data_IF_060274057747
#
_entry.id   IF_060274057747
#
_cell.length_a   1.000
_cell.length_b   1.000
_cell.length_c   1.000
_cell.angle_alpha   90.00
_cell.angle_beta   90.00
_cell.angle_gamma   90.00
#
_symmetry.space_group_name_H-M   'P 1'
#
loop_
_entity.id
_entity.type
_entity.pdbx_description
1 polymer ?
#
# COMPACT_ATOMS: atom_id res chain seq x y z
N UNK A 1 -13.95 5.99 -17.11
CA UNK A 1 -13.79 4.80 -17.92
C UNK A 1 -12.25 4.10 -17.44
N UNK A 2 -11.86 2.79 -16.95
CA UNK A 2 -10.91 2.09 -17.16
C UNK A 2 -10.16 1.90 -18.16
N UNK A 3 -8.97 2.16 -17.90
CA UNK A 3 -7.85 2.39 -18.60
C UNK A 3 -7.20 3.36 -19.49
N UNK A 4 -8.27 4.78 -19.25
CA UNK A 4 -8.52 5.92 -19.53
C UNK A 4 -7.46 6.68 -20.53
N UNK A 5 -6.21 6.59 -19.37
CA UNK A 5 -4.97 7.34 -19.77
C UNK A 5 -3.86 6.22 -19.82
N UNK A 6 -4.05 4.60 -19.62
CA UNK A 6 -2.95 3.89 -19.49
C UNK A 6 -2.08 4.11 -20.52
N UNK A 7 -1.30 3.53 -20.72
CA UNK A 7 0.28 3.90 -21.39
C UNK A 7 0.71 5.35 -22.11
N UNK A 8 -0.04 5.99 -21.13
CA UNK A 8 0.36 7.70 -21.49
C UNK A 8 2.03 7.62 -21.46
N UNK A 9 2.61 7.37 -21.86
CA UNK A 9 4.24 7.31 -20.98
C UNK A 9 5.43 8.61 -21.20
N UNK A 10 4.57 9.61 -21.92
CA UNK A 10 5.12 11.00 -22.02
C UNK A 10 4.54 11.85 -20.75
N UNK A 11 3.18 11.34 -20.48
CA UNK A 11 2.69 11.97 -19.29
C UNK A 11 3.74 12.23 -17.70
N UNK A 12 3.75 13.78 -17.24
CA UNK A 12 4.70 14.00 -16.06
C UNK A 12 3.91 14.13 -15.13
N UNK A 13 2.68 14.81 -14.87
CA UNK A 13 1.72 15.03 -14.21
C UNK A 13 0.33 15.29 -14.46
N UNK A 14 -0.50 14.26 -13.38
CA UNK A 14 -1.89 14.39 -13.38
C UNK A 14 -2.91 14.66 -12.91
N UNK A 15 -3.34 15.90 -12.24
CA UNK A 15 -4.41 16.12 -11.91
C UNK A 15 -6.26 15.47 -12.21
N UNK A 16 -7.09 15.00 -11.08
CA UNK A 16 -8.29 14.03 -10.85
C UNK A 16 -9.07 15.58 -10.50
N UNK A 17 -9.96 15.95 -11.42
CA UNK A 17 -10.77 17.16 -10.56
C UNK A 17 -11.33 16.92 -9.55
N UNK A 18 -12.01 17.40 -8.73
CA UNK A 18 -12.36 17.42 -7.74
C UNK A 18 -14.35 17.12 -8.18
N UNK A 19 -14.66 17.41 -9.12
CA UNK A 19 -15.52 16.63 -10.24
C UNK A 19 -15.69 15.26 -10.27
N UNK A 20 -14.99 14.61 -10.47
CA UNK A 20 -14.69 13.51 -10.51
C UNK A 20 -15.20 12.18 -9.71
N UNK A 21 -16.38 11.61 -10.38
CA UNK A 21 -17.14 10.75 -9.57
C UNK A 21 -16.38 9.59 -9.46
N UNK A 22 -16.12 8.92 -10.33
CA UNK A 22 -15.39 7.76 -10.76
C UNK A 22 -14.39 7.33 -11.09
N UNK A 23 -13.15 6.76 -11.22
CA UNK A 23 -12.45 6.63 -11.77
C UNK A 23 -11.84 4.96 -12.04
N UNK A 24 -12.14 4.65 -13.16
CA UNK A 24 -11.38 3.10 -13.48
C UNK A 24 -10.52 2.41 -13.51
N UNK A 25 -10.67 1.10 -13.15
CA UNK A 25 -9.27 0.27 -13.16
C UNK A 25 -8.50 0.62 -13.92
N UNK A 26 -7.18 0.36 -13.97
CA UNK A 26 -5.86 0.95 -14.54
C UNK A 26 -5.51 2.53 -15.42
N UNK A 27 -5.92 3.50 -14.81
CA UNK A 27 -6.73 4.51 -15.40
C UNK A 27 -5.51 5.28 -15.54
N UNK A 28 -4.15 5.13 -14.88
CA UNK A 28 -2.34 5.47 -15.44
C UNK A 28 -1.65 4.38 -15.50
N UNK A 29 -2.12 3.29 -15.99
CA UNK A 29 -1.58 2.38 -15.77
C UNK A 29 -0.41 2.62 -16.86
N UNK A 30 1.05 2.13 -16.37
CA UNK A 30 2.29 1.82 -17.32
C UNK A 30 2.35 3.89 -17.74
N UNK A 31 1.92 4.37 -17.27
CA UNK A 31 2.29 6.16 -17.46
C UNK A 31 4.30 5.95 -16.63
N UNK A 32 5.10 5.18 -17.91
CA UNK A 32 6.42 5.25 -16.72
C UNK A 32 6.58 6.44 -16.11
N UNK A 33 6.89 7.66 -16.96
CA UNK A 33 7.33 9.42 -16.68
C UNK A 33 6.57 9.89 -15.52
N UNK A 34 5.49 9.42 -15.22
CA UNK A 34 4.33 10.20 -14.19
C UNK A 34 4.97 10.60 -13.14
N UNK A 35 5.15 11.57 -12.43
CA UNK A 35 6.20 12.14 -11.19
C UNK A 35 5.10 12.42 -10.26
N UNK A 36 3.93 13.20 -10.66
CA UNK A 36 2.91 13.48 -9.55
C UNK A 36 1.60 13.56 -10.02
N UNK A 37 0.60 12.72 -8.97
CA UNK A 37 -0.82 12.93 -9.22
C UNK A 37 -1.39 13.80 -7.96
N UNK A 38 -2.47 14.57 -8.05
CA UNK A 38 -2.97 15.01 -6.85
C UNK A 38 -4.69 14.69 -7.71
N UNK A 39 -5.53 14.21 -6.43
CA UNK A 39 -6.70 14.75 -6.49
C UNK A 39 -7.51 15.86 -5.49
N UNK A 40 -7.77 16.94 -6.49
CA UNK A 40 -8.11 18.17 -6.15
C UNK A 40 -9.38 17.48 -5.01
N UNK A 41 -9.70 18.59 -4.50
CA UNK A 41 -10.80 18.05 -3.20
C UNK A 41 -11.39 17.61 -3.07
N UNK A 42 -11.70 16.36 -3.18
CA UNK A 42 -12.52 15.31 -4.09
C UNK A 42 -13.10 14.45 -2.60
N UNK A 43 -14.35 14.70 -2.55
CA UNK A 43 -15.30 13.67 -1.04
C UNK A 43 -15.97 12.80 -2.17
N UNK A 44 -15.78 12.34 -3.57
CA UNK A 44 -16.77 11.17 -3.97
C UNK A 44 -16.12 10.44 -4.47
N UNK A 45 -14.68 10.11 -4.56
CA UNK A 45 -13.63 9.40 -4.47
C UNK A 45 -13.17 8.13 -3.15
N UNK A 46 -14.42 7.26 -3.31
CA UNK A 46 -14.07 6.74 -2.17
C UNK A 46 -13.48 5.40 -2.16
N UNK A 47 -12.41 5.01 -3.00
CA UNK A 47 -11.10 3.76 -2.84
C UNK A 47 -10.44 4.28 -4.38
N UNK A 48 -9.12 3.37 -4.15
CA UNK A 48 -7.87 3.65 -5.00
C UNK A 48 -8.32 2.52 -5.94
N UNK A 49 -9.00 2.57 -7.45
CA UNK A 49 -8.80 1.49 -7.95
C UNK A 49 -7.88 0.40 -7.93
N UNK A 50 -8.37 -0.88 -8.14
CA UNK A 50 -7.33 -2.35 -8.86
C UNK A 50 -6.29 -1.30 -10.35
N UNK A 51 -5.16 -1.63 -9.99
CA UNK A 51 -4.25 -0.97 -11.11
C UNK A 51 -4.02 0.32 -11.60
N UNK A 52 -4.38 1.03 -10.59
CA UNK A 52 -4.79 2.67 -10.78
C UNK A 52 -3.05 3.43 -11.51
N UNK A 53 -2.34 3.01 -10.59
CA UNK A 53 -0.85 3.87 -11.16
C UNK A 53 0.42 2.32 -11.13
N UNK A 54 -0.60 1.33 -11.15
CA UNK A 54 0.55 0.12 -11.85
C UNK A 54 1.49 0.41 -12.91
N UNK A 55 3.06 0.06 -12.56
CA UNK A 55 3.88 0.45 -13.53
C UNK A 55 4.12 2.24 -13.55
N UNK A 56 3.88 2.96 -12.97
CA UNK A 56 4.15 4.06 -12.86
C UNK A 56 5.56 4.39 -12.24
N UNK A 57 6.66 4.09 -13.02
CA UNK A 57 8.04 3.97 -12.37
C UNK A 57 8.89 4.78 -11.76
N UNK A 58 8.39 6.36 -12.41
CA UNK A 58 8.79 7.48 -12.02
C UNK A 58 7.98 8.18 -10.91
N UNK A 59 6.92 7.63 -10.62
CA UNK A 59 6.05 8.40 -9.62
C UNK A 59 6.48 8.77 -8.04
N UNK A 60 6.72 9.65 -7.88
CA UNK A 60 7.21 10.08 -6.63
C UNK A 60 6.35 10.60 -5.72
N UNK A 61 5.56 11.36 -6.01
CA UNK A 61 4.54 12.61 -5.61
C UNK A 61 3.07 11.57 -5.58
N UNK A 62 2.27 11.58 -4.51
CA UNK A 62 0.95 11.39 -4.28
C UNK A 62 -0.35 12.14 -3.42
N UNK A 63 -1.05 12.69 -3.48
CA UNK A 63 -1.97 13.45 -2.73
C UNK A 63 -3.38 12.21 -2.67
N UNK A 64 -3.91 11.55 -2.06
CA UNK A 64 -4.79 10.66 -1.81
C UNK A 64 -5.80 11.48 -1.76
N UNK A 65 -6.81 11.00 -2.01
CA UNK A 65 -8.48 12.16 -1.67
C UNK A 65 -8.45 11.43 0.33
N UNK A 66 -8.57 12.08 0.87
CA UNK A 66 -8.94 11.98 2.64
C UNK A 66 -10.16 10.80 2.86
N UNK A 67 -11.26 10.87 2.19
CA UNK A 67 -11.95 10.02 2.58
C UNK A 67 -12.24 8.11 1.53
N UNK A 68 -11.16 8.06 1.13
CA UNK A 68 -11.00 6.56 0.59
C UNK A 68 -11.17 5.66 1.76
N UNK A 69 -11.72 4.74 1.99
CA UNK A 69 -11.27 3.64 2.28
C UNK A 69 -10.98 2.02 1.78
N UNK A 70 -10.39 2.35 0.60
CA UNK A 70 -9.42 0.91 0.38
C UNK A 70 -8.42 1.46 -0.89
N UNK A 71 -7.01 0.77 -1.16
CA UNK A 71 -6.38 0.92 -1.88
C UNK A 71 -6.60 -0.42 -2.24
N UNK A 72 -6.78 -0.18 -3.70
CA UNK A 72 -6.99 -1.43 -4.63
C UNK A 72 -6.04 -2.24 -5.19
N UNK A 73 -6.53 -3.91 -5.49
CA UNK A 73 -5.33 -4.89 -5.89
C UNK A 73 -4.44 -3.91 -6.78
N UNK A 74 -2.97 -4.13 -6.73
CA UNK A 74 -1.68 -3.48 -7.65
C UNK A 74 -1.73 -2.12 -7.85
N UNK A 75 -2.45 -1.23 -7.03
CA UNK A 75 -2.47 0.12 -7.10
C UNK A 75 -1.21 0.89 -7.67
N UNK A 76 0.15 0.65 -6.43
CA UNK A 76 0.90 1.11 -7.04
C UNK A 76 2.28 0.03 -7.24
N UNK A 77 1.34 -1.18 -7.83
CA UNK A 77 2.21 -2.03 -8.45
C UNK A 77 3.52 -1.55 -8.85
N UNK A 78 5.17 -1.76 -8.67
CA UNK A 78 6.44 -1.46 -9.25
C UNK A 78 6.42 -0.01 -9.34
N UNK A 79 5.57 1.18 -8.73
CA UNK A 79 6.10 2.46 -8.28
C UNK A 79 7.54 2.66 -7.79
N UNK A 80 8.37 2.41 -8.19
CA UNK A 80 9.90 2.33 -7.82
C UNK A 80 10.63 3.35 -7.38
N UNK A 81 9.90 4.33 -7.54
CA UNK A 81 10.39 5.85 -7.53
C UNK A 81 9.64 6.85 -5.93
N UNK A 82 8.48 5.61 -5.56
CA UNK A 82 7.77 6.04 -4.85
C UNK A 82 8.26 5.66 -2.96
N UNK A 83 8.88 6.80 -2.56
CA UNK A 83 9.64 6.39 -1.57
C UNK A 83 8.60 6.79 -0.46
N UNK A 84 7.87 7.48 -0.37
CA UNK A 84 6.91 7.70 0.94
C UNK A 84 5.44 8.22 0.03
N UNK A 85 4.50 7.55 0.98
CA UNK A 85 3.08 7.98 0.67
C UNK A 85 2.29 8.53 1.95
N UNK A 86 1.40 9.32 2.13
CA UNK A 86 0.23 9.47 2.94
C UNK A 86 -0.74 8.72 2.92
N UNK A 87 -1.27 7.68 3.20
CA UNK A 87 -2.30 7.21 3.65
C UNK A 87 -3.41 7.53 4.64
N UNK A 88 -4.55 7.97 3.79
CA UNK A 88 -5.68 8.67 4.57
C UNK A 88 -6.08 7.60 5.81
N UNK A 89 -5.94 8.49 6.94
CA UNK A 89 -7.02 7.65 8.19
C UNK A 89 -8.27 6.89 8.37
N UNK A 90 -8.89 7.53 7.33
CA UNK A 90 -10.39 6.27 6.44
C UNK A 90 -9.99 5.52 5.96
N UNK A 91 -8.72 5.47 5.58
CA UNK A 91 -8.56 3.56 4.51
C UNK A 91 -8.68 2.44 5.86
N UNK A 92 -9.45 1.18 5.35
CA UNK A 92 -9.67 0.26 5.96
C UNK A 92 -8.79 -0.90 5.18
N UNK A 93 -8.68 -1.09 4.19
CA UNK A 93 -8.21 -2.11 3.45
C UNK A 93 -6.81 -1.72 2.26
N UNK A 94 -5.78 -2.57 2.32
CA UNK A 94 -5.32 -2.46 1.56
C UNK A 94 -4.80 -3.78 0.69
N UNK A 95 -5.48 -4.09 -0.75
CA UNK A 95 -5.79 -5.30 -1.48
C UNK A 95 -4.22 -5.87 -1.41
N UNK A 96 -4.64 -6.96 -2.18
CA UNK A 96 -3.51 -7.73 -2.93
C UNK A 96 -2.72 -6.99 -3.55
N UNK A 97 -0.87 -7.04 -2.89
CA UNK A 97 0.33 -6.40 -4.47
C UNK A 97 0.29 -4.69 -4.50
N UNK A 98 -0.53 -4.23 -3.64
CA UNK A 98 -1.20 -2.70 -3.78
C UNK A 98 0.16 -2.15 -3.69
N UNK A 99 1.12 -2.33 -3.02
CA UNK A 99 2.70 -1.50 -3.23
C UNK A 99 4.25 -2.16 -3.40
N UNK A 100 3.61 -3.29 -3.94
CA UNK A 100 4.42 -4.48 -4.78
C UNK A 100 5.60 -3.91 -5.37
N UNK A 101 6.84 -3.99 -4.71
CA UNK A 101 8.32 -3.63 -5.54
C UNK A 101 7.92 -1.62 -5.67
N UNK A 102 7.65 -0.93 -4.66
CA UNK A 102 7.54 0.15 -4.35
C UNK A 102 9.25 0.80 -3.72
N UNK A 103 9.43 1.81 -3.54
CA UNK A 103 10.26 2.36 -3.23
C UNK A 103 10.31 2.92 -1.81
N UNK A 104 9.50 2.30 -1.15
CA UNK A 104 9.25 2.95 0.28
C UNK A 104 9.69 3.09 1.61
N UNK A 105 10.45 3.99 1.84
CA UNK A 105 11.45 4.23 3.06
C UNK A 105 10.47 4.25 4.61
N UNK A 106 9.26 4.70 4.46
CA UNK A 106 8.65 5.65 5.37
C UNK A 106 7.07 4.30 5.33
N UNK A 107 6.68 3.80 6.18
CA UNK A 107 5.50 3.67 5.90
C UNK A 107 4.28 3.81 7.42
N UNK A 108 3.34 4.29 7.60
CA UNK A 108 2.61 4.59 8.62
C UNK A 108 1.43 4.08 7.82
N UNK A 109 0.78 3.60 8.63
CA UNK A 109 -0.49 2.66 8.27
C UNK A 109 -1.52 3.36 9.37
N UNK A 110 -2.51 3.32 8.94
CA UNK A 110 -3.74 4.25 9.52
C UNK A 110 -4.27 3.48 10.56
N UNK A 111 -4.62 4.29 11.59
CA UNK A 111 -5.49 3.28 12.85
C UNK A 111 -7.01 2.61 12.21
N UNK A 112 -7.20 3.00 11.65
CA UNK A 112 -8.82 2.72 11.21
C UNK A 112 -9.01 1.07 10.25
N UNK A 113 -7.05 0.65 9.85
CA UNK A 113 -6.87 -0.70 8.87
C UNK A 113 -7.25 -1.61 9.62
N UNK A 114 -7.67 -2.35 9.22
CA UNK A 114 -8.48 -3.79 9.04
C UNK A 114 -8.00 -4.70 8.48
N UNK A 115 -7.55 -4.35 6.98
CA UNK A 115 -6.83 -5.45 6.38
C UNK A 115 -5.52 -5.37 5.56
N UNK A 116 -4.73 -5.79 5.24
CA UNK A 116 -3.51 -6.46 4.09
C UNK A 116 -3.59 -7.13 3.71
N UNK A 117 -3.98 -7.30 2.49
CA UNK A 117 -3.89 -8.01 1.49
C UNK A 117 -2.38 -8.69 1.19
N UNK A 118 -2.89 -10.27 0.55
CA UNK A 118 -1.50 -11.05 0.00
C UNK A 118 -0.69 -10.46 -1.10
N UNK A 119 0.92 -9.98 -0.18
CA UNK A 119 1.79 -9.53 -1.09
C UNK A 119 2.09 -7.91 -0.99
N UNK A 120 0.88 -7.50 0.34
CA UNK A 120 0.25 -6.11 -0.13
C UNK A 120 1.89 -5.08 0.02
N UNK A 121 2.80 -5.43 0.45
CA UNK A 121 4.35 -5.11 0.74
C UNK A 121 5.23 -5.62 0.09
N UNK A 122 5.41 -6.64 -0.93
CA UNK A 122 6.27 -7.82 -1.08
C UNK A 122 7.29 -7.29 -2.09
N UNK A 123 8.48 -6.84 -1.17
CA UNK A 123 9.48 -6.82 -2.03
C UNK A 123 9.80 -4.79 -1.79
N UNK A 124 9.37 -4.14 -1.06
CA UNK A 124 9.38 -2.73 -0.48
C UNK A 124 10.86 -2.99 0.10
N UNK A 125 12.08 -2.82 -0.57
CA UNK A 125 13.18 -3.25 -0.25
C UNK A 125 14.03 -2.31 0.55
N UNK A 126 13.58 -0.48 0.65
CA UNK A 126 14.11 0.43 1.56
C UNK A 126 13.19 0.77 2.83
N UNK A 127 12.12 -0.81 2.86
CA UNK A 127 11.22 -0.48 4.34
C UNK A 127 12.27 -1.14 5.50
N UNK A 128 12.30 0.32 6.62
CA UNK A 128 13.12 -0.03 7.49
C UNK A 128 12.54 -0.53 8.98
N UNK A 129 11.55 0.03 9.15
CA UNK A 129 9.98 -0.61 9.90
C UNK A 129 8.97 -0.01 9.62
N UNK A 130 8.21 -1.08 10.20
CA UNK A 130 6.74 -0.92 10.31
C UNK A 130 6.04 -0.98 11.59
N UNK A 131 4.91 -0.91 11.76
CA UNK A 131 4.15 -0.53 13.30
C UNK A 131 2.66 -1.16 12.06
N UNK A 132 2.27 -1.87 12.53
CA UNK A 132 0.59 -2.79 11.91
C UNK A 132 -0.09 -2.14 13.56
N UNK A 133 -1.05 -1.73 13.01
CA UNK A 133 -2.33 -0.88 14.16
C UNK A 133 -3.13 -2.25 14.83
N UNK A 134 -3.23 -1.61 15.30
CA UNK A 134 -4.09 -2.19 16.88
C UNK A 134 -5.67 -3.16 16.22
N UNK A 135 -6.12 -2.72 15.39
CA UNK A 135 -7.36 -3.28 14.72
C UNK A 135 -7.15 -3.69 13.50
N UNK A 136 -5.86 -4.11 13.01
CA UNK A 136 -5.85 -4.64 12.08
C UNK A 136 -6.42 -6.35 12.54
N UNK A 137 -7.56 -6.99 11.70
CA UNK A 137 -8.02 -8.39 11.45
C UNK A 137 -7.04 -9.52 11.00
N UNK A 138 -6.87 -8.98 9.65
CA UNK A 138 -6.03 -10.15 8.81
C UNK A 138 -4.70 -9.42 8.53
N UNK A 139 -3.53 -9.76 8.61
CA UNK A 139 -2.44 -9.86 7.47
C UNK A 139 -2.18 -11.32 6.63
N UNK A 140 -2.70 -10.83 5.62
CA UNK A 140 -2.57 -12.09 4.88
C UNK A 140 -0.77 -12.50 4.68
N UNK A 141 -0.66 -13.85 4.07
CA UNK A 141 0.70 -14.52 3.30
C UNK A 141 1.56 -13.44 2.42
N UNK A 142 3.22 -12.94 2.95
CA UNK A 142 4.15 -12.73 2.23
C UNK A 142 3.94 -11.16 2.35
N UNK A 143 2.89 -10.47 3.01
CA UNK A 143 2.26 -9.17 3.28
C UNK A 143 4.19 -8.19 3.34
N UNK A 144 4.83 -8.36 3.77
CA UNK A 144 6.24 -7.78 4.10
C UNK A 144 7.26 -8.64 3.47
N UNK A 145 6.98 -9.78 2.84
CA UNK A 145 8.19 -10.40 2.64
C UNK A 145 9.04 -10.00 0.99
N UNK A 146 10.32 -9.72 1.66
CA UNK A 146 11.55 -9.31 0.28
C UNK A 146 11.71 -8.34 0.75
N UNK A 147 11.36 -7.46 1.96
CA UNK A 147 11.66 -6.40 2.68
C UNK A 147 13.29 -6.29 3.29
N UNK A 148 14.17 -6.43 2.22
CA UNK A 148 14.99 -6.41 2.65
C UNK A 148 16.06 -5.71 3.82
N UNK A 149 15.62 -4.35 3.89
CA UNK A 149 16.22 -3.55 4.78
C UNK A 149 15.13 -3.35 5.94
N UNK A 150 14.35 -3.97 5.83
CA UNK A 150 13.05 -4.45 7.29
C UNK A 150 13.91 -4.91 8.67
N UNK A 151 14.49 -3.77 9.31
CA UNK A 151 14.95 -4.63 10.43
C UNK A 151 13.98 -5.08 11.57
N UNK A 152 12.55 -4.03 11.34
CA UNK A 152 11.92 -4.75 12.80
C UNK A 152 10.14 -4.19 12.27
N UNK A 153 9.45 -5.09 12.46
CA UNK A 153 7.48 -5.22 12.51
C UNK A 153 7.39 -4.92 14.07
N UNK A 154 6.46 -4.17 14.27
CA UNK A 154 5.92 -3.96 15.33
C UNK A 154 4.30 -4.01 15.52
N UNK A 155 3.42 -5.19 15.82
CA UNK A 155 2.46 -4.95 16.38
C UNK A 155 1.69 -4.70 17.23
N UNK A 156 0.77 -3.69 17.16
CA UNK A 156 0.05 -2.95 18.28
C UNK A 156 -1.37 -4.11 19.00
N UNK A 157 -1.29 -4.83 17.62
CA UNK A 157 -2.94 -5.55 17.97
C UNK A 157 -2.08 -7.38 18.33
N UNK A 158 -3.37 -7.92 17.99
CA UNK A 158 -3.18 -9.68 18.12
C UNK A 158 -4.22 -9.76 16.32
N UNK A 159 -3.44 -10.22 15.04
CA UNK A 159 -4.38 -10.13 14.21
C UNK A 159 -5.12 -11.83 14.21
N UNK A 160 -6.53 -11.62 14.24
CA UNK A 160 -7.30 -12.92 14.31
C UNK A 160 -6.51 -14.39 12.74
N UNK A 161 -6.09 -13.15 11.60
CA UNK A 161 -5.66 -14.01 10.54
C UNK A 161 -4.18 -13.49 10.11
N UNK A 162 -3.20 -14.35 10.88
CA UNK A 162 -1.85 -14.48 9.76
C UNK A 162 -1.71 -15.39 9.33
N UNK A 163 -1.33 -14.90 7.82
CA UNK A 163 -0.43 -15.14 7.13
C UNK A 163 0.75 -16.12 6.89
N UNK A 164 1.13 -16.92 5.83
CA UNK A 164 2.58 -17.85 5.85
C UNK A 164 3.65 -16.95 5.50
N UNK A 165 4.57 -16.81 6.08
CA UNK A 165 5.98 -16.03 5.59
C UNK A 165 5.64 -14.50 5.30
N UNK A 166 5.05 -13.81 6.31
CA UNK A 166 4.99 -12.46 6.38
C UNK A 166 6.05 -11.36 6.45
N UNK A 167 6.93 -12.23 6.80
CA UNK A 167 8.32 -11.01 6.98
C UNK A 167 9.82 -12.30 6.42
N UNK A 168 10.73 -11.77 6.48
CA UNK A 168 12.19 -11.91 6.14
C UNK A 168 12.25 -12.69 7.44
N UNK A 169 13.41 -13.79 7.34
CA UNK A 169 14.27 -14.30 8.64
C UNK A 169 15.03 -13.29 8.77
N UNK A 170 15.33 -13.17 10.14
CA UNK A 170 15.98 -12.28 11.01
C UNK A 170 14.95 -10.81 11.26
N UNK A 171 14.02 -10.36 10.26
CA UNK A 171 13.31 -9.26 11.06
C UNK A 171 13.09 -9.43 12.76
N UNK A 172 12.67 -8.54 12.94
CA UNK A 172 12.57 -8.52 14.74
C UNK A 172 11.16 -8.66 14.44
N UNK A 173 10.34 -9.34 15.43
CA UNK A 173 8.91 -8.83 15.81
C UNK A 173 9.00 -8.20 17.29
N UNK A 174 8.10 -7.22 17.13
CA UNK A 174 7.71 -6.76 18.56
C UNK A 174 6.04 -6.94 19.11
N UNK A 175 5.64 -7.62 19.66
CA UNK A 175 4.51 -8.11 20.01
C UNK A 175 4.01 -8.75 21.51
N UNK A 176 2.81 -8.45 21.87
CA UNK A 176 2.54 -8.88 23.12
C UNK A 176 2.53 -10.26 23.82
N UNK A 177 3.41 -11.27 24.49
CA UNK A 177 3.34 -12.47 24.86
C UNK A 177 1.49 -13.29 24.92
N UNK A 178 2.18 -14.67 24.67
CA UNK A 178 0.59 -15.18 24.47
C UNK A 178 -0.52 -14.53 23.43
N UNK A 179 0.10 -14.10 22.67
CA UNK A 179 -0.87 -14.07 20.76
C UNK A 179 -0.46 -14.29 20.23
N UNK A 180 -1.24 -14.18 19.44
CA UNK A 180 -0.79 -15.53 17.87
C UNK A 180 0.32 -15.22 17.23
N UNK A 181 0.40 -13.99 17.30
CA UNK A 181 1.80 -13.27 17.12
C UNK A 181 2.79 -13.69 17.34
N UNK A 182 2.87 -13.90 19.05
CA UNK A 182 3.97 -14.52 19.76
C UNK A 182 4.14 -16.31 19.01
N UNK A 183 3.15 -16.40 19.11
CA UNK A 183 3.02 -18.24 18.53
C UNK A 183 3.43 -17.96 16.94
N UNK A 184 3.17 -17.43 16.40
CA UNK A 184 3.94 -17.31 15.09
C UNK A 184 5.43 -16.69 14.82
N UNK A 185 5.89 -16.02 15.46
CA UNK A 185 7.34 -15.99 15.81
C UNK A 185 8.00 -17.29 16.71
N UNK A 186 7.53 -18.56 17.10
CA UNK A 186 7.96 -19.53 17.74
C UNK A 186 7.80 -20.81 16.73
N UNK A 187 7.19 -20.51 15.81
CA UNK A 187 7.68 -21.63 14.42
C UNK A 187 8.44 -21.44 13.58
#
# INVERSE_FOLDING_TARGET
KNRAFSGCVNLRSFEIPATTEYIGKGVLYGCKRLQKTVFEENKKIIRIPAEAFMECQELSGVVLPEMITEIGRRAFYKCGNLTEIKIPQSVERIEREAFYQTGLQKLELPQKLKFIGESAFLKCRNLEYVRVPEYVETVEKWAFHGCSMLKTVEFSGDPEVLGEWIINKGTKILCRKNTRVDDYCRK
#
